data_IF_924586556134
#
_entry.id   IF_924586556134
#
_cell.length_a   1.000
_cell.length_b   1.000
_cell.length_c   1.000
_cell.angle_alpha   90.00
_cell.angle_beta   90.00
_cell.angle_gamma   90.00
#
_symmetry.space_group_name_H-M   'P 1'
#
loop_
_entity.id
_entity.type
_entity.pdbx_description
1 polymer ?
#
# COMPACT_ATOMS: atom_id res chain seq x y z
N UNK A 1 -31.63 33.09 2.96
CA UNK A 1 -31.03 32.17 3.25
C UNK A 1 -29.05 31.78 2.60
N UNK A 2 -28.54 32.49 2.65
CA UNK A 2 -26.87 32.39 2.82
C UNK A 2 -26.68 30.49 2.58
N UNK A 3 -26.56 30.35 1.23
CA UNK A 3 -25.50 28.97 0.82
C UNK A 3 -24.32 29.78 1.19
N UNK A 4 -23.97 29.18 2.58
CA UNK A 4 -22.01 29.16 2.66
C UNK A 4 -21.87 27.90 1.51
N UNK A 5 -21.00 28.83 0.44
CA UNK A 5 -19.91 28.08 -0.33
C UNK A 5 -19.10 27.46 0.44
N UNK A 6 -19.32 26.65 0.63
CA UNK A 6 -17.87 25.31 2.04
C UNK A 6 -17.43 24.26 0.87
N UNK A 7 -16.39 24.35 0.82
CA UNK A 7 -15.45 22.85 0.21
C UNK A 7 -16.54 21.97 1.18
N UNK A 8 -16.95 20.66 0.36
CA UNK A 8 -17.93 19.95 1.07
C UNK A 8 -16.28 19.31 1.74
N UNK A 9 -16.89 18.34 3.11
CA UNK A 9 -16.17 17.90 4.16
C UNK A 9 -14.89 16.86 3.54
N UNK A 10 -14.97 15.79 3.04
CA UNK A 10 -14.29 14.91 2.68
C UNK A 10 -13.35 15.39 1.52
N UNK A 11 -13.60 16.63 0.84
CA UNK A 11 -12.64 17.32 0.03
C UNK A 11 -11.65 17.67 0.61
N UNK A 12 -12.09 18.74 1.47
CA UNK A 12 -11.37 19.63 2.61
C UNK A 12 -9.87 18.33 3.39
N UNK A 13 -10.71 17.59 3.62
CA UNK A 13 -10.11 16.58 4.60
C UNK A 13 -8.58 15.88 3.96
N UNK A 14 -9.19 15.84 2.67
CA UNK A 14 -8.06 14.96 2.07
C UNK A 14 -7.19 15.90 1.58
N UNK A 15 -7.54 16.73 0.79
CA UNK A 15 -6.57 18.35 0.91
C UNK A 15 -5.94 19.16 2.29
N UNK A 16 -6.20 18.40 3.19
CA UNK A 16 -5.63 18.69 4.64
C UNK A 16 -4.65 17.79 4.56
N UNK A 17 -4.55 16.48 4.63
CA UNK A 17 -3.80 15.31 4.58
C UNK A 17 -2.93 15.33 3.41
N UNK A 18 -3.31 16.05 2.01
CA UNK A 18 -2.37 16.31 1.09
C UNK A 18 -1.45 17.13 1.55
N UNK A 19 -1.72 18.27 2.22
CA UNK A 19 -0.93 19.54 2.74
C UNK A 19 -0.19 19.07 3.92
N UNK A 20 -0.73 18.05 4.90
CA UNK A 20 -0.10 17.83 6.14
C UNK A 20 0.39 19.03 6.98
N UNK A 21 1.01 19.15 8.08
CA UNK A 21 1.55 19.76 8.99
C UNK A 21 0.65 20.50 10.23
N UNK A 22 0.82 20.93 10.63
CA UNK A 22 0.12 21.67 12.14
C UNK A 22 -0.89 22.31 11.76
N UNK A 23 -0.73 23.24 10.50
CA UNK A 23 -2.38 23.98 10.08
C UNK A 23 -3.35 23.09 9.88
N UNK A 24 -2.49 22.18 8.55
CA UNK A 24 -4.00 21.49 8.09
C UNK A 24 -4.84 20.23 9.19
N UNK A 25 -3.91 20.00 10.18
CA UNK A 25 -4.29 18.85 11.11
C UNK A 25 -5.13 19.93 11.90
N UNK A 26 -5.09 21.12 12.59
CA UNK A 26 -5.90 22.10 13.40
C UNK A 26 -6.90 22.29 11.95
N UNK A 27 -6.89 22.47 11.36
CA UNK A 27 -8.22 22.83 10.54
C UNK A 27 -8.89 21.84 10.06
N UNK A 28 -8.67 20.28 10.14
CA UNK A 28 -8.78 18.89 10.48
C UNK A 28 -10.10 19.14 11.69
N UNK A 29 -9.47 19.33 13.01
CA UNK A 29 -9.80 19.16 14.13
C UNK A 29 -11.47 20.08 14.11
N UNK A 30 -11.29 21.43 13.91
CA UNK A 30 -12.06 22.03 14.02
C UNK A 30 -13.65 21.96 12.92
N UNK A 31 -13.40 20.53 11.87
CA UNK A 31 -14.19 20.41 11.26
C UNK A 31 -14.64 19.04 11.26
N UNK A 32 -13.71 17.89 11.75
CA UNK A 32 -14.09 16.68 12.30
C UNK A 32 -14.25 16.73 14.04
N UNK A 33 -15.90 16.60 14.14
CA UNK A 33 -16.33 15.83 15.53
C UNK A 33 -15.98 14.37 15.60
N UNK A 34 -15.06 13.98 15.47
CA UNK A 34 -14.72 12.26 15.61
C UNK A 34 -13.43 12.15 16.72
N UNK A 35 -15.14 10.98 17.70
CA UNK A 35 -14.29 10.81 18.94
C UNK A 35 -13.59 9.06 18.76
N UNK A 36 -12.23 9.18 18.19
CA UNK A 36 -11.64 8.07 18.36
C UNK A 36 -10.98 7.30 19.73
N UNK A 37 -11.53 6.18 19.67
CA UNK A 37 -11.02 5.47 21.42
C UNK A 37 -9.52 5.57 21.36
N UNK A 38 -9.25 5.63 22.63
CA UNK A 38 -7.65 5.71 22.46
C UNK A 38 -7.35 4.12 22.84
N UNK A 39 -5.87 3.97 22.60
CA UNK A 39 -5.78 2.62 22.47
C UNK A 39 -5.08 1.97 24.24
N UNK A 40 -4.65 1.23 24.36
CA UNK A 40 -4.80 0.37 25.46
C UNK A 40 -3.25 0.79 25.85
N UNK A 41 -3.13 1.26 27.16
CA UNK A 41 -1.69 0.76 28.30
C UNK A 41 -1.02 -0.05 27.81
N UNK A 42 -1.45 -1.43 27.77
CA UNK A 42 -1.23 -2.10 27.32
C UNK A 42 -0.95 -2.96 25.61
N UNK A 43 -0.11 -2.92 24.76
CA UNK A 43 0.04 -3.88 23.67
C UNK A 43 0.10 -5.19 23.53
N UNK A 44 0.21 -6.02 24.48
CA UNK A 44 0.71 -7.67 24.67
C UNK A 44 -0.79 -8.16 24.04
N UNK A 45 -1.60 -7.59 23.88
CA UNK A 45 -2.63 -7.89 22.70
C UNK A 45 -2.61 -7.77 21.64
N UNK A 46 -1.69 -6.82 21.00
CA UNK A 46 -1.81 -6.53 19.66
C UNK A 46 -0.62 -7.76 19.01
N UNK A 47 -1.04 -8.41 17.72
CA UNK A 47 -0.28 -9.15 17.30
C UNK A 47 1.01 -8.78 16.86
N UNK A 48 2.26 -9.63 17.02
CA UNK A 48 3.56 -9.41 16.97
C UNK A 48 3.70 -9.44 15.41
N UNK A 49 2.82 -9.40 14.44
CA UNK A 49 3.15 -8.95 12.77
C UNK A 49 2.20 -7.76 12.61
N UNK A 50 3.43 -6.74 12.72
CA UNK A 50 2.52 -5.28 12.28
C UNK A 50 1.56 -5.15 10.95
N UNK A 51 1.96 -5.75 10.22
CA UNK A 51 0.91 -6.27 9.04
C UNK A 51 -0.17 -7.29 8.97
N UNK A 52 -0.72 -7.36 10.06
CA UNK A 52 -1.68 -8.40 10.33
C UNK A 52 -2.88 -7.43 10.56
N UNK A 53 -3.74 -6.05 9.55
CA UNK A 53 -4.91 -5.42 9.91
C UNK A 53 -5.85 -5.97 9.43
N UNK A 54 -6.08 -7.20 8.60
CA UNK A 54 -7.17 -7.34 8.52
C UNK A 54 -8.03 -7.95 9.44
N UNK A 55 -7.79 -8.18 10.81
CA UNK A 55 -8.79 -8.66 11.72
C UNK A 55 -9.50 -7.41 12.20
N UNK A 56 -9.12 -5.99 12.21
CA UNK A 56 -9.19 -4.79 12.53
C UNK A 56 -9.74 -3.99 11.32
N UNK A 57 -9.93 -4.14 10.20
CA UNK A 57 -10.69 -3.73 8.94
C UNK A 57 -12.01 -3.98 9.18
N UNK A 58 -13.05 -3.39 8.64
CA UNK A 58 -14.42 -4.12 8.06
C UNK A 58 -14.62 -4.36 7.01
N UNK A 59 -15.40 -5.48 6.53
CA UNK A 59 -16.27 -6.11 5.53
C UNK A 59 -17.19 -5.63 4.82
N UNK A 60 -16.71 -5.55 3.40
CA UNK A 60 -18.27 -4.97 2.33
C UNK A 60 -19.20 -6.47 2.65
N UNK A 61 -20.38 -6.27 2.33
CA UNK A 61 -21.43 -7.15 2.16
C UNK A 61 -20.51 -8.45 1.23
N UNK A 62 -19.31 -8.34 0.68
CA UNK A 62 -19.23 -9.85 0.02
C UNK A 62 -18.33 -10.56 0.94
N UNK A 63 -17.37 -9.62 2.04
CA UNK A 63 -16.22 -10.45 2.75
C UNK A 63 -14.98 -10.22 2.62
N UNK A 64 -15.24 -9.16 1.64
CA UNK A 64 -13.65 -8.63 1.63
C UNK A 64 -13.30 -7.15 2.44
N UNK A 65 -12.08 -7.54 2.44
CA UNK A 65 -11.72 -6.33 3.56
C UNK A 65 -11.76 -5.10 2.92
N UNK A 66 -11.84 -3.99 3.87
CA UNK A 66 -12.24 -2.53 3.54
C UNK A 66 -11.19 -2.06 4.13
N UNK A 67 -10.11 -1.23 2.72
CA UNK A 67 -8.97 -0.73 3.00
C UNK A 67 -9.28 0.88 3.45
N UNK A 68 -8.24 1.40 4.85
CA UNK A 68 -8.45 2.50 5.10
C UNK A 68 -8.81 4.16 4.35
N UNK A 69 -9.40 5.22 4.34
CA UNK A 69 -9.28 5.80 3.90
C UNK A 69 -8.00 6.67 3.00
N UNK A 70 -7.47 6.76 4.36
CA UNK A 70 -6.14 7.89 4.06
C UNK A 70 -4.81 7.69 4.33
N UNK A 71 -4.08 8.04 3.77
CA UNK A 71 -2.25 7.05 3.48
C UNK A 71 -1.70 8.27 3.84
N UNK A 72 -0.52 7.87 4.84
CA UNK A 72 0.98 8.89 4.91
C UNK A 72 2.04 7.89 4.81
N UNK A 73 2.37 7.91 4.08
CA UNK A 73 3.92 7.32 4.22
C UNK A 73 5.10 8.60 4.30
N UNK A 74 5.86 8.17 5.13
CA UNK A 74 7.04 8.87 5.97
C UNK A 74 8.37 7.76 5.37
N UNK A 75 8.94 8.42 4.44
CA UNK A 75 10.55 7.94 4.08
C UNK A 75 11.56 8.67 4.82
N UNK A 76 12.77 7.92 5.30
CA UNK A 76 13.23 8.18 6.40
C UNK A 76 14.88 8.11 5.95
N UNK A 77 15.71 8.75 6.60
CA UNK A 77 17.17 8.68 6.86
C UNK A 77 17.31 8.54 7.65
N UNK A 78 18.25 7.25 8.52
CA UNK A 78 18.72 7.70 9.90
C UNK A 78 19.81 8.82 9.51
N UNK A 79 19.40 9.50 10.87
CA UNK A 79 20.63 10.71 11.05
C UNK A 79 21.96 10.56 11.24
N UNK A 80 22.52 9.30 11.74
CA UNK A 80 23.76 8.89 12.35
C UNK A 80 24.36 8.37 11.06
N UNK A 81 25.50 8.43 11.23
CA UNK A 81 26.65 7.63 10.68
C UNK A 81 26.81 6.24 11.67
N UNK A 82 27.13 5.11 10.86
CA UNK A 82 27.00 3.48 11.32
C UNK A 82 25.88 3.16 11.60
N UNK A 83 25.82 2.42 12.61
CA UNK A 83 25.29 1.74 13.49
C UNK A 83 24.01 2.09 14.20
N UNK A 84 22.74 1.85 14.10
CA UNK A 84 21.88 2.41 15.47
C UNK A 84 22.31 1.99 16.77
N UNK A 85 22.39 2.43 17.89
CA UNK A 85 22.66 2.07 19.01
C UNK A 85 21.23 2.06 20.04
N UNK A 86 21.25 1.54 21.28
CA UNK A 86 19.91 1.35 21.90
C UNK A 86 18.91 2.47 22.26
N UNK A 87 19.66 3.58 22.52
CA UNK A 87 18.61 5.12 23.02
C UNK A 87 18.10 5.40 21.91
N UNK A 88 18.88 5.07 20.48
CA UNK A 88 17.78 5.68 19.43
C UNK A 88 16.71 4.43 19.15
N UNK A 89 16.85 3.02 19.76
CA UNK A 89 15.86 2.22 19.48
C UNK A 89 14.82 2.43 20.73
N UNK A 90 14.98 3.45 21.37
CA UNK A 90 14.42 3.33 22.83
C UNK A 90 13.44 4.65 22.31
N UNK A 91 14.54 5.54 21.71
CA UNK A 91 13.76 7.09 21.10
C UNK A 91 12.30 6.16 20.33
N UNK A 92 12.77 5.46 19.29
CA UNK A 92 11.56 5.22 18.54
C UNK A 92 10.57 4.32 18.68
N UNK A 93 10.36 3.64 19.71
CA UNK A 93 9.75 2.82 20.18
C UNK A 93 8.85 3.54 20.98
N UNK A 94 9.97 4.22 21.94
CA UNK A 94 8.53 5.40 22.64
C UNK A 94 7.96 6.45 21.30
N UNK A 95 8.64 7.16 20.60
CA UNK A 95 7.42 7.72 20.27
C UNK A 95 6.23 7.27 19.57
N UNK A 96 6.66 5.67 18.91
CA UNK A 96 5.73 4.73 18.09
C UNK A 96 4.95 4.52 19.43
N UNK A 97 4.94 3.83 20.58
CA UNK A 97 4.12 3.40 21.67
C UNK A 97 3.22 5.40 21.54
N UNK A 98 3.61 6.11 21.70
CA UNK A 98 2.80 7.59 21.89
C UNK A 98 1.41 7.50 21.30
N UNK A 99 1.94 7.35 20.20
CA UNK A 99 0.56 7.07 18.92
C UNK A 99 -0.34 6.31 19.16
N UNK A 100 0.39 5.11 19.26
CA UNK A 100 -0.40 4.06 19.25
C UNK A 100 -1.57 4.03 20.87
N UNK A 101 -0.72 5.00 21.70
CA UNK A 101 -1.77 4.83 23.30
C UNK A 101 -2.98 6.25 22.49
N UNK A 102 -2.36 6.93 22.11
CA UNK A 102 -3.05 7.73 21.43
C UNK A 102 -4.54 7.45 20.73
N UNK A 103 -4.44 6.43 19.71
CA UNK A 103 -5.30 5.75 18.95
C UNK A 103 -5.48 4.45 18.71
N UNK A 104 -6.59 3.95 19.11
CA UNK A 104 -6.96 2.70 19.24
C UNK A 104 -6.36 2.04 17.72
N UNK A 105 -5.98 0.50 17.66
CA UNK A 105 -5.82 -0.45 16.49
C UNK A 105 -7.22 -0.90 15.55
N UNK A 106 -7.72 0.74 14.73
CA UNK A 106 -8.68 -0.14 14.24
C UNK A 106 -9.07 0.65 12.67
N UNK A 107 -9.52 0.61 11.80
CA UNK A 107 -9.72 1.47 11.00
C UNK A 107 -10.23 2.54 10.88
N UNK A 108 -10.52 3.54 12.07
CA UNK A 108 -10.88 4.24 12.41
C UNK A 108 -9.89 5.20 12.62
N UNK A 109 -9.47 4.50 14.20
CA UNK A 109 -8.02 4.64 14.65
C UNK A 109 -6.57 4.26 14.10
N UNK A 110 -5.75 4.54 14.01
CA UNK A 110 -4.91 3.97 13.63
C UNK A 110 -4.19 2.92 13.28
N UNK A 111 -3.97 2.58 12.16
CA UNK A 111 -2.87 1.29 11.55
C UNK A 111 -1.66 1.86 10.98
N UNK A 112 -0.63 1.25 11.72
CA UNK A 112 0.57 1.59 11.11
C UNK A 112 1.86 0.19 10.69
N UNK A 113 2.55 0.75 9.84
CA UNK A 113 3.83 -0.10 9.93
C UNK A 113 5.22 0.57 10.41
N UNK A 114 6.45 0.04 10.19
CA UNK A 114 7.79 1.01 10.41
C UNK A 114 8.44 -0.65 9.27
N UNK A 115 8.98 0.18 8.08
CA UNK A 115 9.52 -0.75 7.63
C UNK A 115 11.19 -0.30 6.77
N UNK A 116 12.28 -1.36 6.44
CA UNK A 116 13.56 -0.91 6.87
C UNK A 116 13.93 -1.48 5.35
N UNK A 117 14.64 -0.54 4.48
CA UNK A 117 15.75 -0.72 3.04
C UNK A 117 16.57 -1.47 3.06
N UNK A 118 17.21 -2.02 2.05
CA UNK A 118 18.24 -2.71 1.92
C UNK A 118 19.69 -1.69 2.61
N UNK A 119 19.70 -0.56 2.32
CA UNK A 119 20.45 0.72 2.23
C UNK A 119 20.31 0.59 4.08
N UNK A 120 19.47 0.85 4.69
CA UNK A 120 19.15 0.60 6.18
C UNK A 120 20.44 -0.30 6.62
N UNK A 121 20.33 -1.85 5.96
CA UNK A 121 20.90 -3.14 6.65
C UNK A 121 22.63 -2.86 6.06
N UNK A 122 22.71 -2.34 4.79
CA UNK A 122 24.03 -1.82 4.43
C UNK A 122 24.92 -1.63 5.56
N UNK A 123 24.42 -1.09 6.41
CA UNK A 123 24.94 0.00 7.42
C UNK A 123 25.68 -1.41 8.81
N UNK A 124 25.47 -2.47 8.50
CA UNK A 124 25.57 -3.55 9.39
C UNK A 124 26.93 -4.48 8.86
N UNK A 125 27.50 -5.01 9.95
CA UNK A 125 28.82 -5.85 9.31
C UNK A 125 28.62 -7.09 8.97
N UNK A 126 27.64 -7.26 9.40
CA UNK A 126 26.56 -8.58 9.36
C UNK A 126 25.90 -9.01 7.66
N UNK A 127 25.98 -9.49 7.27
CA UNK A 127 24.46 -9.47 6.21
C UNK A 127 22.96 -10.22 6.84
N UNK A 128 21.80 -9.70 6.13
CA UNK A 128 20.63 -9.98 6.61
C UNK A 128 20.90 -12.17 6.35
N UNK A 129 20.07 -12.50 7.17
CA UNK A 129 20.20 -14.11 7.51
C UNK A 129 19.12 -14.27 5.77
N UNK A 130 20.07 -15.37 5.37
CA UNK A 130 19.96 -16.14 3.84
C UNK A 130 18.45 -17.00 3.98
N UNK A 131 17.22 -17.00 5.03
CA UNK A 131 15.77 -16.37 4.94
C UNK A 131 14.90 -15.68 4.62
N UNK A 132 16.02 -14.15 4.87
CA UNK A 132 14.85 -12.95 4.11
C UNK A 132 15.67 -12.24 3.00
N UNK A 133 14.37 -12.65 2.01
CA UNK A 133 14.67 -12.14 0.42
C UNK A 133 14.36 -11.03 0.60
N UNK A 134 15.26 -9.70 0.81
CA UNK A 134 15.46 -8.20 0.91
C UNK A 134 16.26 -8.21 -0.44
N UNK A 135 15.90 -8.04 -1.61
CA UNK A 135 16.33 -7.80 -2.91
C UNK A 135 16.72 -5.80 -2.87
N UNK A 136 17.80 -5.68 -3.31
CA UNK A 136 17.77 -4.28 -3.69
C UNK A 136 16.63 -3.70 -4.59
N UNK A 137 15.91 -2.56 -4.67
CA UNK A 137 15.05 -2.51 -5.71
C UNK A 137 15.63 -2.60 -7.04
N UNK A 138 15.32 -2.70 -8.20
CA UNK A 138 15.51 -2.48 -9.82
C UNK A 138 14.15 -2.38 -10.62
N UNK A 139 14.92 -1.89 -11.79
CA UNK A 139 13.87 -2.53 -12.83
C UNK A 139 13.20 -3.58 -13.11
N UNK A 140 11.91 -3.65 -13.09
CA UNK A 140 11.65 -5.02 -13.11
C UNK A 140 10.68 -5.18 -14.68
N UNK A 141 10.74 -3.97 -15.66
CA UNK A 141 10.68 -4.55 -16.97
C UNK A 141 11.66 -3.45 -18.25
N UNK A 142 11.94 -3.82 -19.29
CA UNK A 142 12.67 -3.38 -20.27
C UNK A 142 12.12 -2.23 -20.47
N UNK A 143 10.76 -1.66 -20.58
CA UNK A 143 10.21 -0.07 -20.66
C UNK A 143 10.11 0.56 -19.61
N UNK A 144 10.79 0.42 -18.35
CA UNK A 144 10.67 0.87 -17.24
C UNK A 144 12.29 1.67 -16.80
N UNK A 145 12.19 2.68 -16.17
CA UNK A 145 13.41 3.37 -16.25
C UNK A 145 13.26 4.46 -14.43
N UNK A 146 13.05 3.46 -13.02
CA UNK A 146 12.21 4.03 -12.22
C UNK A 146 13.78 4.65 -11.40
N UNK A 147 13.38 5.53 -10.70
CA UNK A 147 14.31 6.42 -10.00
C UNK A 147 14.08 5.25 -8.55
N UNK A 148 15.39 4.72 -7.96
CA UNK A 148 15.31 3.84 -7.08
C UNK A 148 15.04 4.52 -5.04
N UNK A 149 14.30 4.47 -4.72
CA UNK A 149 13.97 4.62 -3.47
C UNK A 149 14.85 3.74 -2.30
N UNK A 150 15.71 4.44 -1.78
CA UNK A 150 16.62 3.97 -1.17
C UNK A 150 16.64 4.73 0.34
N UNK A 151 15.67 5.57 0.93
CA UNK A 151 15.53 5.82 2.04
C UNK A 151 15.70 4.63 3.30
N UNK A 152 16.03 4.75 4.26
CA UNK A 152 16.52 3.83 5.58
C UNK A 152 15.45 3.28 5.89
N UNK A 153 14.09 3.92 6.57
CA UNK A 153 12.86 3.09 6.80
C UNK A 153 11.59 4.44 5.83
N UNK A 154 10.31 3.81 6.35
CA UNK A 154 9.40 3.94 5.56
C UNK A 154 8.53 3.70 6.79
N UNK A 155 7.86 4.98 7.72
CA UNK A 155 6.28 4.56 8.84
C UNK A 155 5.24 4.62 7.70
N UNK A 156 4.46 4.15 7.55
CA UNK A 156 3.26 3.97 6.79
C UNK A 156 2.16 3.89 8.24
N UNK A 157 1.30 4.74 7.90
CA UNK A 157 0.13 5.33 8.49
C UNK A 157 -1.43 5.59 7.80
N UNK A 158 -1.68 4.67 8.15
CA UNK A 158 -3.37 5.02 7.64
C UNK A 158 -4.60 5.09 9.10
N UNK A 159 -5.82 5.07 8.22
CA UNK A 159 -7.03 5.96 8.63
C UNK A 159 -8.13 6.09 8.10
N UNK A 160 -9.59 5.72 8.29
CA UNK A 160 -10.53 6.39 7.64
C UNK A 160 -10.68 7.58 8.03
N UNK A 161 -9.98 8.14 9.19
CA UNK A 161 -10.14 9.87 9.61
C UNK A 161 -8.88 10.46 9.33
N UNK A 162 -8.88 11.50 8.43
CA UNK A 162 -7.97 12.49 8.26
C UNK A 162 -7.26 12.95 9.55
N UNK A 163 -7.68 12.78 10.40
CA UNK A 163 -7.60 14.38 11.57
C UNK A 163 -6.19 12.94 12.30
N UNK A 164 -6.60 11.41 12.40
CA UNK A 164 -5.52 10.59 12.90
C UNK A 164 -4.17 10.74 12.32
N UNK A 165 -4.15 9.92 10.93
CA UNK A 165 -3.09 10.36 10.11
C UNK A 165 -2.22 11.26 10.28
N UNK A 166 -3.06 12.70 10.49
CA UNK A 166 -2.56 14.06 10.57
C UNK A 166 -1.78 14.06 11.69
N UNK A 167 -2.72 13.87 12.65
CA UNK A 167 -1.90 14.12 14.30
C UNK A 167 -1.30 12.85 14.37
N UNK A 168 -1.19 11.59 13.87
CA UNK A 168 -0.17 10.97 14.28
C UNK A 168 1.21 11.07 14.00
N UNK A 169 1.39 12.05 12.55
CA UNK A 169 2.57 12.46 11.80
C UNK A 169 2.93 13.56 12.45
N UNK A 170 1.93 14.53 12.93
CA UNK A 170 2.63 15.83 13.80
C UNK A 170 3.23 15.43 15.16
N UNK A 171 3.07 14.21 16.07
CA UNK A 171 3.52 14.27 17.32
C UNK A 171 4.77 12.83 17.00
N UNK A 172 4.31 11.99 15.64
CA UNK A 172 5.80 11.54 15.52
C UNK A 172 7.12 12.79 14.97
N UNK A 173 6.79 13.92 14.95
CA UNK A 173 7.46 15.12 14.11
C UNK A 173 7.65 15.79 15.59
N UNK A 174 7.20 15.47 16.82
CA UNK A 174 7.53 16.24 17.80
C UNK A 174 6.57 17.20 18.07
N UNK A 175 5.75 17.85 16.85
CA UNK A 175 4.70 19.14 16.85
C UNK A 175 3.59 19.03 17.95
N UNK A 176 3.32 17.96 18.99
CA UNK A 176 2.36 17.88 19.69
C UNK A 176 3.01 17.00 20.84
N UNK A 177 2.23 17.66 21.91
CA UNK A 177 2.23 17.55 23.56
C UNK A 177 0.95 16.78 23.71
N UNK A 178 0.09 16.79 23.33
CA UNK A 178 -1.43 16.11 23.52
C UNK A 178 -1.70 15.51 22.34
N UNK A 179 -2.21 14.31 21.96
CA UNK A 179 -3.03 13.78 20.95
C UNK A 179 -3.94 13.19 21.19
N UNK A 180 -4.84 13.15 20.90
CA UNK A 180 -6.40 12.67 21.53
C UNK A 180 -6.80 12.72 22.91
N UNK A 181 -6.01 13.91 23.80
CA UNK A 181 -6.42 13.95 24.83
C UNK A 181 -5.28 13.05 25.51
N UNK A 182 -4.44 12.48 25.13
CA UNK A 182 -3.15 11.34 25.83
C UNK A 182 -1.56 12.56 25.79
N UNK A 183 -1.10 12.51 26.70
CA UNK A 183 -0.16 13.49 26.64
C UNK A 183 0.95 12.18 25.75
N UNK A 184 1.68 13.50 25.07
CA UNK A 184 2.93 12.55 24.39
C UNK A 184 4.36 12.58 24.56
N UNK A 185 4.38 11.56 24.67
CA UNK A 185 5.98 11.20 25.55
C UNK A 185 7.16 12.11 24.85
N UNK A 186 7.91 12.45 25.92
CA UNK A 186 9.51 13.20 25.49
C UNK A 186 10.13 12.25 24.61
N UNK A 187 9.86 11.69 23.15
CA UNK A 187 10.47 11.34 22.27
C UNK A 187 9.56 11.10 21.08
N UNK A 188 10.74 11.56 20.03
CA UNK A 188 10.76 11.76 18.73
C UNK A 188 11.41 11.37 17.92
N UNK A 189 10.19 10.96 16.50
CA UNK A 189 10.91 10.24 15.37
C UNK A 189 11.98 11.05 14.70
N UNK A 190 11.81 11.91 15.24
CA UNK A 190 12.57 13.01 14.24
C UNK A 190 13.99 13.33 14.39
N UNK A 191 14.35 12.98 15.86
CA UNK A 191 15.43 13.13 16.47
C UNK A 191 16.72 11.88 16.22
N UNK A 192 16.12 10.64 15.63
CA UNK A 192 17.10 9.78 15.12
C UNK A 192 16.52 9.79 13.58
N UNK A 193 15.71 9.86 12.92
CA UNK A 193 15.25 10.11 11.55
C UNK A 193 15.43 12.05 10.57
N UNK A 194 15.97 11.92 10.11
CA UNK A 194 15.24 13.51 9.07
C UNK A 194 14.41 12.54 7.76
N UNK A 195 13.08 13.73 7.53
CA UNK A 195 11.92 13.16 6.76
C UNK A 195 13.17 13.05 5.23
N UNK A 196 12.97 12.09 4.59
CA UNK A 196 13.44 12.11 2.89
C UNK A 196 12.11 12.42 2.15
N UNK A 197 11.63 11.56 2.54
CA UNK A 197 10.04 12.38 1.63
C UNK A 197 8.52 11.59 2.28
N UNK A 198 7.80 12.50 1.66
CA UNK A 198 6.14 12.02 2.12
C UNK A 198 5.59 12.51 1.30
N UNK A 199 5.03 11.12 0.88
CA UNK A 199 3.74 10.81 0.04
C UNK A 199 2.53 10.00 0.82
N UNK A 200 1.30 10.91 0.41
CA UNK A 200 -0.14 10.50 0.64
C UNK A 200 -0.92 10.19 -0.28
N UNK A 201 -2.34 9.97 0.28
CA UNK A 201 -2.94 9.34 -0.75
C UNK A 201 -4.02 8.95 -0.02
N UNK A 202 -5.20 8.08 -0.81
CA UNK A 202 -6.46 7.82 -0.51
C UNK A 202 -6.97 6.78 -1.35
N UNK A 203 -7.88 5.85 -0.93
CA UNK A 203 -8.43 5.05 -1.55
C UNK A 203 -10.00 4.55 -0.89
N UNK A 204 -11.06 4.33 -1.72
CA UNK A 204 -12.35 4.35 -1.32
C UNK A 204 -12.99 5.02 -2.21
N UNK A 205 -14.55 3.77 -2.06
CA UNK A 205 -15.83 5.18 -3.11
C UNK A 205 -15.92 6.26 -3.23
N UNK A 206 -15.66 6.89 -4.08
CA UNK A 206 -16.36 8.11 -4.83
C UNK A 206 -14.76 9.04 -4.20
N UNK A 207 -13.62 8.42 -3.76
CA UNK A 207 -12.39 9.63 -3.78
C UNK A 207 -11.91 9.58 -4.28
N UNK A 208 -11.36 9.07 -5.87
CA UNK A 208 -10.75 9.37 -6.73
C UNK A 208 -11.76 10.38 -7.36
N UNK A 209 -13.14 10.25 -7.28
CA UNK A 209 -14.21 11.51 -8.36
C UNK A 209 -13.84 12.96 -7.56
N UNK A 210 -13.68 13.03 -6.47
CA UNK A 210 -13.88 14.13 -5.74
C UNK A 210 -12.82 14.56 -5.40
N UNK A 211 -11.24 13.85 -6.25
CA UNK A 211 -9.92 14.28 -6.26
C UNK A 211 -9.56 14.74 -7.81
N UNK A 212 -10.26 14.95 -8.54
CA UNK A 212 -9.52 14.25 -9.87
C UNK A 212 -9.66 15.74 -10.28
N UNK A 213 -10.08 16.60 -9.96
CA UNK A 213 -9.23 17.99 -10.24
C UNK A 213 -8.43 18.36 -9.03
N UNK A 214 -7.75 17.84 -8.62
CA UNK A 214 -6.60 18.03 -7.98
C UNK A 214 -5.31 17.93 -8.54
N UNK A 215 -5.67 16.78 -9.44
CA UNK A 215 -4.90 16.09 -10.62
C UNK A 215 -4.78 16.84 -12.43
N UNK A 216 -3.85 17.09 -12.77
CA UNK A 216 -3.57 17.26 -14.56
C UNK A 216 -4.11 16.02 -14.89
N UNK A 217 -4.60 16.39 -15.81
CA UNK A 217 -4.74 14.96 -16.98
C UNK A 217 -5.79 14.02 -16.29
N UNK A 218 -6.62 14.06 -15.46
CA UNK A 218 -8.20 13.63 -15.36
C UNK A 218 -9.23 14.04 -15.69
N UNK A 219 -9.80 13.49 -16.48
CA UNK A 219 -11.02 13.66 -17.25
C UNK A 219 -12.18 13.73 -16.02
N UNK A 220 -12.30 14.74 -15.37
CA UNK A 220 -12.90 14.38 -14.21
C UNK A 220 -14.45 14.18 -13.94
N UNK A 221 -15.09 14.23 -14.90
CA UNK A 221 -16.61 14.19 -15.33
C UNK A 221 -16.43 12.26 -15.74
N UNK A 222 -15.19 11.84 -16.28
CA UNK A 222 -15.91 10.24 -16.78
C UNK A 222 -15.06 9.58 -15.47
N UNK A 223 -14.46 10.24 -14.33
CA UNK A 223 -14.48 9.28 -12.77
C UNK A 223 -15.62 9.18 -12.00
N UNK A 224 -16.11 7.72 -12.14
CA UNK A 224 -17.59 7.39 -11.15
C UNK A 224 -17.33 7.70 -10.08
N UNK A 225 -18.58 8.23 -9.60
CA UNK A 225 -18.22 8.61 -8.07
C UNK A 225 -18.33 6.92 -7.21
N UNK A 226 -18.67 6.46 -7.73
CA UNK A 226 -18.90 4.85 -7.25
C UNK A 226 -17.03 4.05 -7.44
N UNK A 227 -16.20 4.65 -7.96
CA UNK A 227 -14.67 4.48 -8.03
C UNK A 227 -14.45 3.89 -6.61
N UNK A 228 -13.41 3.11 -6.45
CA UNK A 228 -12.99 3.27 -5.32
C UNK A 228 -11.30 3.56 -5.92
N UNK A 229 -10.99 3.35 -7.17
CA UNK A 229 -9.71 3.76 -7.56
C UNK A 229 -9.75 4.43 -9.09
N UNK A 230 -8.76 5.53 -9.20
CA UNK A 230 -8.52 6.31 -9.99
C UNK A 230 -8.74 5.35 -11.24
N UNK A 231 -8.83 4.61 -11.83
CA UNK A 231 -8.50 3.66 -12.56
C UNK A 231 -10.24 3.27 -12.62
N UNK A 232 -10.78 3.77 -12.44
CA UNK A 232 -12.48 3.11 -12.46
C UNK A 232 -13.01 1.80 -12.06
N UNK A 233 -12.13 1.19 -11.50
CA UNK A 233 -12.38 -0.56 -11.09
C UNK A 233 -11.62 -1.07 -9.75
N UNK A 234 -12.98 -1.54 -8.99
CA UNK A 234 -12.09 -2.23 -7.59
C UNK A 234 -10.93 -3.47 -8.07
N UNK A 235 -10.34 -3.56 -6.98
CA UNK A 235 -9.25 -4.57 -6.91
C UNK A 235 -9.40 -5.17 -5.22
N UNK A 236 -9.80 -4.81 -4.79
CA UNK A 236 -9.68 -5.37 -3.42
C UNK A 236 -10.32 -6.62 -3.23
N UNK A 237 -10.16 -7.60 -4.04
CA UNK A 237 -11.05 -8.98 -3.60
C UNK A 237 -10.24 -9.98 -3.65
N UNK A 238 -10.91 -10.97 -1.99
CA UNK A 238 -10.85 -11.32 -0.97
C UNK A 238 -9.90 -12.98 -1.81
N UNK A 239 -10.78 -13.28 -3.08
CA UNK A 239 -9.60 -13.98 -3.75
C UNK A 239 -8.64 -13.84 -4.73
N UNK A 240 -8.42 -12.89 -4.76
CA UNK A 240 -7.58 -12.15 -5.65
C UNK A 240 -6.06 -11.07 -4.76
N UNK A 241 -6.25 -11.73 -3.57
CA UNK A 241 -5.54 -11.42 -2.40
C UNK A 241 -5.02 -12.62 -1.53
N UNK A 242 -3.36 -12.39 -1.42
CA UNK A 242 -2.80 -13.03 -0.89
C UNK A 242 -3.43 -13.16 0.87
N UNK A 243 -3.25 -14.55 1.76
CA UNK A 243 -4.00 -14.09 3.56
C UNK A 243 -2.46 -13.50 3.75
N UNK A 244 -2.42 -13.01 5.14
CA UNK A 244 -1.42 -12.51 5.97
C UNK A 244 -0.53 -13.38 6.19
N UNK A 245 -1.02 -14.20 6.46
CA UNK A 245 -0.60 -15.69 7.27
C UNK A 245 0.76 -16.04 5.60
N UNK A 246 0.00 -16.07 4.54
CA UNK A 246 0.88 -16.41 3.60
C UNK A 246 2.10 -15.49 3.27
N UNK A 247 1.87 -13.97 3.25
CA UNK A 247 2.40 -13.09 3.07
C UNK A 247 3.80 -13.25 4.40
N UNK A 248 3.59 -13.40 5.68
CA UNK A 248 4.25 -13.57 6.69
C UNK A 248 5.47 -14.84 6.74
N UNK A 249 7.18 -14.08 6.79
CA UNK A 249 8.26 -15.07 6.97
C UNK A 249 8.00 -15.71 8.30
N UNK A 250 7.96 -16.97 7.87
CA UNK A 250 7.99 -18.42 8.60
C UNK A 250 8.39 -18.51 9.44
N UNK A 251 9.78 -18.50 9.76
CA UNK A 251 10.78 -19.27 10.69
C UNK A 251 12.56 -18.48 10.38
N UNK A 252 13.21 -18.81 11.35
CA UNK A 252 14.06 -18.30 11.65
C UNK A 252 13.83 -16.21 12.52
N UNK A 253 15.21 -15.52 12.61
CA UNK A 253 15.22 -14.34 13.42
C UNK A 253 13.86 -13.20 13.15
N UNK A 254 13.26 -12.84 11.96
CA UNK A 254 12.65 -12.39 11.46
C UNK A 254 11.33 -13.07 11.30
N UNK A 255 11.20 -13.85 12.01
CA UNK A 255 9.42 -15.06 12.66
C UNK A 255 8.55 -13.97 12.53
N UNK A 256 7.64 -14.00 11.77
CA UNK A 256 6.61 -12.53 11.96
C UNK A 256 6.46 -11.21 11.18
N UNK A 257 7.63 -11.12 10.82
CA UNK A 257 8.29 -10.45 9.85
C UNK A 257 7.64 -10.39 8.37
N UNK A 258 7.51 -9.26 7.66
CA UNK A 258 6.97 -9.41 5.85
C UNK A 258 7.97 -8.54 5.36
N UNK A 259 8.14 -9.33 4.13
CA UNK A 259 8.75 -7.69 2.81
C UNK A 259 7.43 -7.20 2.21
N UNK A 260 8.03 -5.60 2.07
CA UNK A 260 7.52 -4.48 1.56
C UNK A 260 8.17 -4.35 0.14
N UNK A 261 6.70 -4.01 -0.88
CA UNK A 261 7.09 -3.34 -2.10
C UNK A 261 6.99 -2.32 -1.92
N UNK A 262 7.25 -0.93 -2.68
CA UNK A 262 6.43 0.36 -2.59
C UNK A 262 6.55 0.54 -4.36
N UNK A 263 6.00 0.95 -5.23
CA UNK A 263 5.82 1.58 -6.43
C UNK A 263 5.11 3.09 -6.29
N UNK A 264 5.67 4.19 -6.75
CA UNK A 264 5.05 5.34 -7.61
C UNK A 264 4.33 5.19 -8.96
N UNK A 265 3.37 4.97 -9.05
CA UNK A 265 2.82 4.71 -10.69
C UNK A 265 2.22 6.22 -10.98
N UNK A 266 2.53 6.77 -11.73
CA UNK A 266 2.07 8.14 -12.42
C UNK A 266 1.11 6.91 -13.57
N UNK A 267 -0.43 7.82 -13.78
CA UNK A 267 -1.42 7.34 -14.21
C UNK A 267 -1.95 8.01 -15.61
N UNK A 268 -1.83 8.04 -16.67
CA UNK A 268 -2.34 8.73 -17.49
C UNK A 268 -4.03 8.37 -18.03
N UNK A 269 -4.73 8.68 -16.87
CA UNK A 269 -6.04 8.76 -17.16
C UNK A 269 -6.70 9.48 -18.63
N UNK A 270 -6.43 10.42 -18.76
CA UNK A 270 -6.36 11.46 -20.21
C UNK A 270 -6.79 9.82 -21.67
N UNK A 271 -5.92 9.79 -21.68
CA UNK A 271 -5.78 8.25 -22.46
C UNK A 271 -6.39 6.99 -22.22
N UNK A 272 -6.41 6.84 -20.96
CA UNK A 272 -7.52 5.56 -20.18
C UNK A 272 -9.00 6.22 -20.35
N UNK A 273 -9.25 7.38 -20.23
CA UNK A 273 -10.71 7.46 -20.60
C UNK A 273 -11.11 8.11 -21.81
N UNK A 274 -10.49 8.75 -22.03
CA UNK A 274 -10.49 9.95 -23.79
C UNK A 274 -10.26 8.76 -25.05
N UNK A 275 -9.49 8.03 -24.81
CA UNK A 275 -9.04 7.22 -26.09
C UNK A 275 -10.02 5.82 -25.95
N UNK A 276 -9.96 5.21 -25.02
CA UNK A 276 -10.38 4.04 -24.94
C UNK A 276 -12.02 3.78 -24.83
N UNK A 277 -13.19 3.30 -24.71
CA UNK A 277 -14.44 2.80 -24.45
C UNK A 277 -14.28 2.13 -23.58
N UNK A 278 -15.75 1.80 -23.03
CA UNK A 278 -16.01 0.59 -22.10
C UNK A 278 -15.42 -0.67 -21.96
N UNK A 279 -15.67 -1.20 -23.33
CA UNK A 279 -15.25 -2.46 -23.80
C UNK A 279 -13.52 -2.62 -23.52
N UNK A 280 -12.87 -1.67 -24.23
CA UNK A 280 -11.16 -1.24 -24.30
C UNK A 280 -11.08 -1.49 -22.92
N UNK A 281 -11.71 -0.72 -21.49
CA UNK A 281 -11.20 -0.77 -20.32
C UNK A 281 -11.25 -2.11 -20.09
N UNK A 282 -12.28 -2.76 -20.01
CA UNK A 282 -12.62 -3.89 -19.21
C UNK A 282 -11.59 -4.71 -19.68
N UNK A 283 -11.70 -4.86 -21.28
CA UNK A 283 -10.73 -5.89 -21.77
C UNK A 283 -9.21 -5.84 -21.05
N UNK A 284 -8.76 -4.66 -21.04
CA UNK A 284 -7.42 -4.32 -20.64
C UNK A 284 -6.94 -4.95 -19.00
N UNK A 285 -8.18 -4.18 -18.27
CA UNK A 285 -8.35 -4.47 -16.62
C UNK A 285 -8.34 -5.57 -16.82
N UNK A 286 -9.28 -6.75 -17.36
CA UNK A 286 -9.77 -7.98 -16.60
C UNK A 286 -9.26 -8.94 -17.81
N UNK A 287 -10.19 -9.04 -18.96
CA UNK A 287 -9.81 -10.02 -20.07
C UNK A 287 -10.88 -9.33 -21.14
N UNK A 288 -10.75 -9.63 -22.28
CA UNK A 288 -11.88 -9.74 -23.19
C UNK A 288 -13.31 -10.22 -23.08
N UNK A 289 -13.45 -11.34 -22.56
CA UNK A 289 -14.45 -12.56 -22.27
C UNK A 289 -15.37 -11.62 -20.89
N UNK A 290 -14.61 -10.46 -20.29
CA UNK A 290 -15.31 -9.63 -19.49
C UNK A 290 -16.17 -8.59 -20.11
N UNK A 291 -15.48 -7.99 -20.95
CA UNK A 291 -16.14 -6.85 -21.59
C UNK A 291 -16.96 -7.37 -22.53
N UNK A 292 -16.82 -8.78 -23.55
CA UNK A 292 -17.85 -9.20 -24.85
C UNK A 292 -18.93 -10.01 -23.75
N UNK A 293 -19.00 -9.76 -22.73
CA UNK A 293 -20.33 -10.98 -21.57
C UNK A 293 -21.03 -9.73 -20.63
N UNK A 294 -20.59 -8.39 -20.90
CA UNK A 294 -20.94 -7.37 -19.98
C UNK A 294 -20.84 -7.91 -18.92
N UNK A 295 -19.77 -8.76 -18.12
CA UNK A 295 -19.52 -9.21 -16.68
C UNK A 295 -19.35 -8.19 -15.40
N UNK A 296 -19.14 -6.94 -15.96
CA UNK A 296 -18.57 -5.60 -14.81
C UNK A 296 -19.23 -4.78 -14.87
N UNK A 297 -20.49 -4.76 -13.77
CA UNK A 297 -21.23 -3.37 -13.48
C UNK A 297 -19.95 -2.91 -12.93
N UNK A 298 -20.53 -1.25 -13.44
CA UNK A 298 -19.75 0.10 -12.68
C UNK A 298 -18.67 -0.16 -12.32
N UNK A 299 -18.05 -0.56 -11.40
CA UNK A 299 -16.88 -0.30 -10.49
C UNK A 299 -16.21 -1.97 -10.52
N UNK A 300 -17.34 -2.75 -10.25
CA UNK A 300 -16.82 -4.26 -10.09
C UNK A 300 -17.57 -5.20 -8.92
N UNK A 301 -18.64 -3.98 -8.18
CA UNK A 301 -18.74 -4.36 -6.87
C UNK A 301 -19.83 -5.90 -7.34
N UNK A 302 -20.36 -5.89 -8.13
CA UNK A 302 -21.05 -7.43 -8.60
C UNK A 302 -20.35 -8.79 -8.61
N UNK A 303 -19.05 -8.49 -8.85
CA UNK A 303 -17.94 -9.22 -9.05
C UNK A 303 -17.69 -10.24 -7.88
N UNK A 304 -18.33 -9.74 -6.57
CA UNK A 304 -18.26 -10.36 -5.37
C UNK A 304 -16.91 -10.40 -4.73
N UNK A 305 -16.14 -11.64 -4.74
CA UNK A 305 -14.77 -11.96 -3.99
C UNK A 305 -13.94 -12.42 -4.62
N UNK A 306 -14.08 -12.34 -6.29
CA UNK A 306 -13.01 -12.60 -7.14
C UNK A 306 -13.35 -11.99 -8.30
N UNK A 307 -12.23 -11.45 -8.68
CA UNK A 307 -12.12 -10.60 -10.26
C UNK A 307 -13.00 -11.45 -11.76
N UNK A 308 -13.50 -12.93 -11.47
CA UNK A 308 -13.82 -14.07 -12.31
C UNK A 308 -13.16 -14.17 -13.46
N UNK A 309 -11.41 -14.22 -13.41
CA UNK A 309 -11.00 -14.76 -14.64
C UNK A 309 -10.90 -16.00 -14.89
N UNK A 310 -11.12 -17.06 -14.07
CA UNK A 310 -11.40 -18.84 -14.51
C UNK A 310 -12.34 -18.58 -15.44
N UNK A 311 -13.09 -17.49 -16.10
CA UNK A 311 -14.08 -17.82 -17.35
C UNK A 311 -12.96 -16.96 -18.32
N UNK A 312 -11.95 -16.48 -18.33
CA UNK A 312 -11.10 -15.81 -19.14
C UNK A 312 -10.11 -17.55 -19.81
N UNK A 313 -10.38 -17.36 -21.11
CA UNK A 313 -9.39 -18.12 -21.98
C UNK A 313 -7.94 -17.76 -21.45
N UNK A 314 -6.82 -18.92 -21.32
CA UNK A 314 -5.73 -18.92 -21.45
C UNK A 314 -4.95 -17.60 -22.50
N UNK A 315 -4.11 -16.92 -21.76
CA UNK A 315 -3.03 -15.45 -21.89
C UNK A 315 -2.69 -15.26 -23.48
N UNK A 316 -1.97 -16.74 -24.17
CA UNK A 316 -1.82 -16.91 -25.15
C UNK A 316 -2.84 -17.05 -26.65
N UNK A 317 -3.64 -18.05 -26.32
CA UNK A 317 -4.55 -18.05 -26.71
C UNK A 317 -5.57 -16.54 -27.25
N UNK A 318 -5.77 -15.82 -25.90
CA UNK A 318 -6.40 -14.52 -25.95
C UNK A 318 -5.59 -13.35 -26.63
N UNK A 319 -4.24 -13.50 -26.39
CA UNK A 319 -3.64 -12.90 -27.78
C UNK A 319 -3.33 -13.02 -29.26
N UNK A 320 -3.64 -14.27 -29.40
CA UNK A 320 -3.93 -14.56 -30.46
C UNK A 320 -4.85 -14.23 -31.22
N UNK A 321 -6.13 -14.84 -30.51
CA UNK A 321 -7.70 -14.42 -31.18
C UNK A 321 -7.70 -13.12 -30.94
N UNK A 322 -7.45 -12.18 -30.26
CA UNK A 322 -8.24 -11.08 -29.70
C UNK A 322 -7.31 -10.05 -30.01
N UNK A 323 -5.99 -10.25 -30.10
CA UNK A 323 -5.40 -9.39 -29.73
C UNK A 323 -4.90 -8.54 -28.65
N UNK A 324 -5.81 -8.69 -27.76
CA UNK A 324 -5.58 -7.78 -26.35
C UNK A 324 -5.51 -9.42 -24.95
N UNK A 325 -5.27 -8.64 -24.40
CA UNK A 325 -4.70 -9.95 -22.80
C UNK A 325 -4.83 -8.73 -21.83
N UNK A 326 -5.97 -9.17 -20.83
CA UNK A 326 -6.31 -8.06 -19.41
C UNK A 326 -4.97 -7.96 -18.57
N UNK A 327 -5.07 -7.33 -17.49
CA UNK A 327 -4.46 -6.94 -16.40
C UNK A 327 -4.50 -8.12 -15.20
N UNK A 328 -5.67 -8.49 -14.75
CA UNK A 328 -5.88 -9.50 -14.16
C UNK A 328 -5.76 -10.50 -14.92
N UNK A 329 -5.79 -10.71 -16.22
CA UNK A 329 -5.75 -12.04 -16.25
C UNK A 329 -4.38 -12.63 -16.36
N UNK A 330 -3.43 -11.87 -16.77
CA UNK A 330 -2.18 -12.31 -16.56
C UNK A 330 -1.63 -11.67 -14.74
N UNK A 331 -2.03 -11.58 -13.96
CA UNK A 331 -1.32 -11.38 -12.76
C UNK A 331 -2.22 -13.07 -12.12
N UNK A 332 -3.12 -13.53 -12.42
CA UNK A 332 -4.04 -14.43 -12.23
C UNK A 332 -2.72 -15.93 -12.60
N UNK A 333 -2.01 -15.57 -13.01
CA UNK A 333 -0.98 -16.68 -13.24
C UNK A 333 0.01 -16.75 -12.44
N UNK A 334 0.13 -15.91 -11.57
CA UNK A 334 1.05 -15.55 -10.64
C UNK A 334 0.45 -16.18 -8.86
N UNK A 335 0.64 -17.40 -8.99
CA UNK A 335 -0.27 -18.44 -7.93
C UNK A 335 0.94 -19.67 -7.27
N UNK A 336 0.31 -19.61 -6.34
CA UNK A 336 1.32 -21.01 -5.43
C UNK A 336 0.73 -22.48 -5.75
N UNK A 337 1.30 -23.35 -5.75
CA UNK A 337 0.92 -24.56 -6.20
C UNK A 337 -0.80 -24.76 -5.31
N UNK A 338 -1.49 -24.19 -4.55
CA UNK A 338 -2.31 -24.35 -3.64
C UNK A 338 -3.39 -23.44 -4.29
N UNK A 339 -3.27 -22.54 -5.90
CA UNK A 339 -4.03 -21.51 -6.28
C UNK A 339 -4.24 -20.40 -4.94
N UNK A 340 -3.12 -19.76 -4.26
CA UNK A 340 -2.84 -18.91 -3.24
C UNK A 340 -2.50 -17.64 -4.51
N UNK A 341 -2.46 -16.14 -4.04
CA UNK A 341 -2.12 -15.53 -4.89
C UNK A 341 -0.53 -15.07 -3.98
N UNK A 342 0.24 -14.51 -4.94
CA UNK A 342 1.72 -14.25 -3.69
C UNK A 342 1.97 -13.34 -2.87
N UNK A 343 0.89 -12.34 -3.68
CA UNK A 343 0.94 -11.09 -2.66
C UNK A 343 -0.12 -10.55 -1.94
N UNK A 344 -0.45 -9.62 -1.09
CA UNK A 344 -1.23 -9.24 -0.58
C UNK A 344 -1.02 -7.30 -0.92
N UNK A 345 -1.85 -6.72 -1.71
CA UNK A 345 -1.97 -5.52 -2.36
C UNK A 345 -2.95 -4.42 -0.86
N UNK A 346 -2.00 -3.33 -0.85
CA UNK A 346 -2.37 -2.27 -0.12
C UNK A 346 -2.48 -0.67 -0.68
N UNK A 347 -2.12 -0.69 -2.20
CA UNK A 347 -2.35 0.02 -3.11
C UNK A 347 -3.37 1.40 -3.11
N UNK A 348 -3.43 2.25 -3.04
CA UNK A 348 -4.34 4.11 -3.11
C UNK A 348 -3.30 4.56 -3.89
N UNK A 349 -4.86 5.58 -4.62
CA UNK A 349 -4.46 6.51 -5.28
C UNK A 349 -3.33 7.80 -4.57
N UNK A 350 -2.89 8.49 -5.67
CA UNK A 350 -2.08 9.94 -4.93
C UNK A 350 -2.76 11.12 -5.65
N UNK A 351 -2.88 12.64 -5.47
CA UNK A 351 -2.75 13.36 -6.27
C UNK A 351 -1.44 14.24 -6.19
N UNK A 352 -0.81 13.85 -5.34
CA UNK A 352 0.72 14.69 -4.58
C UNK A 352 1.77 14.81 -6.26
N UNK A 353 2.19 15.87 -6.48
CA UNK A 353 3.39 16.81 -7.23
C UNK A 353 2.09 17.24 -8.43
N UNK A 354 0.60 16.72 -7.88
CA UNK A 354 -0.23 17.48 -9.03
C UNK A 354 -0.67 16.77 -10.25
N UNK A 355 -0.34 15.35 -10.17
CA UNK A 355 -0.83 14.21 -11.16
C UNK A 355 -1.34 13.30 -10.13
N UNK A 356 -2.42 12.56 -11.16
CA UNK A 356 -2.91 11.19 -10.75
C UNK A 356 -1.57 10.54 -10.72
N UNK A 357 -1.99 9.68 -9.58
CA UNK A 357 -0.80 8.43 -9.52
C UNK A 357 -1.07 7.58 -8.45
N UNK A 358 -0.84 6.21 -8.65
CA UNK A 358 -0.90 5.13 -7.55
C UNK A 358 0.30 4.77 -7.07
N UNK A 359 -0.18 4.49 -5.72
CA UNK A 359 1.27 3.49 -4.83
C UNK A 359 0.72 2.66 -4.33
N UNK A 360 1.59 2.00 -5.33
CA UNK A 360 1.36 0.54 -5.28
C UNK A 360 2.22 -0.63 -4.16
N UNK A 361 1.64 -0.39 -3.35
CA UNK A 361 1.73 -0.87 -2.25
C UNK A 361 1.40 -2.73 -1.77
N UNK A 362 2.70 -3.34 -1.81
CA UNK A 362 2.61 -4.80 -1.84
C UNK A 362 3.30 -5.81 -0.73
N UNK A 363 2.43 -6.47 0.28
CA UNK A 363 3.22 -7.43 0.85
C UNK A 363 3.45 -8.61 0.55
N UNK A 364 4.16 -9.36 0.60
CA UNK A 364 4.75 -10.55 0.25
C UNK A 364 5.59 -11.42 1.20
N UNK A 365 6.06 -12.34 1.01
CA UNK A 365 7.20 -13.60 1.97
C UNK A 365 8.41 -13.15 1.58
N UNK A 366 9.11 -13.32 0.40
CA UNK A 366 9.47 -12.87 -0.41
C UNK A 366 9.89 -11.09 -1.45
N UNK A 367 10.70 -10.73 -1.67
CA UNK A 367 10.78 -9.91 -2.97
C UNK A 367 10.56 -10.47 -4.32
N UNK A 368 10.94 -11.71 -4.18
CA UNK A 368 10.71 -12.64 -5.51
C UNK A 368 9.50 -12.74 -5.83
N UNK A 369 8.66 -13.09 -4.58
CA UNK A 369 6.94 -13.40 -4.85
C UNK A 369 6.61 -11.74 -5.66
N UNK A 370 6.69 -10.76 -5.50
CA UNK A 370 6.44 -9.81 -6.00
C UNK A 370 6.89 -9.64 -7.61
N UNK A 371 8.27 -9.99 -7.29
CA UNK A 371 9.06 -10.40 -8.98
C UNK A 371 8.26 -11.08 -10.00
N UNK A 372 7.88 -12.15 -9.48
CA UNK A 372 7.27 -13.16 -10.30
C UNK A 372 6.03 -12.40 -10.40
N UNK A 373 5.24 -11.72 -9.88
CA UNK A 373 4.02 -11.22 -10.14
C UNK A 373 3.89 -10.23 -11.28
N UNK A 374 5.40 -9.57 -11.05
CA UNK A 374 5.46 -8.48 -11.80
C UNK A 374 5.96 -9.01 -13.44
N UNK A 375 6.45 -10.03 -13.87
CA UNK A 375 7.22 -11.01 -14.79
C UNK A 375 6.16 -11.26 -15.71
N UNK A 376 5.23 -11.95 -15.12
CA UNK A 376 3.80 -12.57 -15.06
C UNK A 376 2.95 -11.36 -15.91
N UNK A 377 3.09 -10.01 -14.71
CA UNK A 377 2.26 -8.63 -15.63
C UNK A 377 2.76 -7.97 -16.47
N UNK A 378 4.18 -8.22 -16.86
CA UNK A 378 4.82 -8.00 -17.75
C UNK A 378 4.48 -8.52 -19.38
N UNK A 379 4.24 -9.85 -19.17
CA UNK A 379 3.65 -10.39 -20.44
C UNK A 379 4.71 -10.60 -21.74
N UNK A 380 5.90 -10.61 -21.17
CA UNK A 380 7.10 -10.58 -22.43
C UNK A 380 6.87 -11.86 -23.18
N UNK A 381 6.70 -12.67 -22.73
CA UNK A 381 6.50 -13.91 -23.48
C UNK A 381 4.95 -14.06 -24.27
N UNK A 382 4.01 -13.15 -23.95
CA UNK A 382 2.96 -12.90 -24.86
C UNK A 382 3.48 -12.01 -25.66
N UNK A 383 4.08 -10.80 -25.80
CA UNK A 383 4.77 -9.96 -26.51
C UNK A 383 5.33 -10.62 -27.80
N UNK A 384 6.37 -11.80 -27.33
CA UNK A 384 7.65 -12.19 -28.71
C UNK A 384 6.42 -13.64 -29.07
N UNK A 385 5.28 -13.86 -29.15
CA UNK A 385 4.74 -14.89 -29.70
C UNK A 385 3.18 -14.59 -30.39
N UNK A 386 2.68 -12.95 -30.15
CA UNK A 386 1.64 -12.40 -30.97
C UNK A 386 1.66 -10.86 -31.15
N UNK A 387 0.45 -10.73 -31.55
CA UNK A 387 0.29 -9.38 -31.81
C UNK A 387 0.19 -7.89 -30.78
N UNK A 388 0.06 -8.44 -29.57
CA UNK A 388 0.32 -7.75 -28.34
C UNK A 388 1.43 -7.11 -28.27
N UNK A 389 1.65 -5.82 -28.33
CA UNK A 389 2.75 -5.01 -28.23
C UNK A 389 3.28 -5.06 -26.77
N UNK A 390 4.59 -4.71 -26.37
CA UNK A 390 5.08 -4.57 -24.91
C UNK A 390 4.15 -3.55 -23.72
N UNK A 391 3.10 -2.97 -24.39
CA UNK A 391 2.43 -1.78 -23.84
C UNK A 391 1.10 -1.84 -24.44
N UNK A 392 0.90 -1.75 -25.57
CA UNK A 392 0.05 -1.76 -26.15
C UNK A 392 -1.20 -2.83 -26.04
N UNK A 393 -2.42 -3.05 -26.17
CA UNK A 393 -2.69 -4.16 -25.44
C UNK A 393 -2.88 -5.49 -24.46
N UNK A 394 -1.43 -4.94 -23.60
CA UNK A 394 -0.83 -5.73 -22.30
C UNK A 394 -1.62 -5.22 -21.22
N UNK A 395 -2.72 -5.33 -21.29
CA UNK A 395 -3.19 -5.22 -19.80
C UNK A 395 -3.25 -3.23 -20.05
N UNK A 396 -2.71 -2.83 -18.92
CA UNK A 396 -3.04 -1.74 -18.33
C UNK A 396 -1.58 -1.09 -18.34
N UNK A 397 -0.26 -1.55 -19.32
CA UNK A 397 1.00 -1.18 -19.28
C UNK A 397 1.05 -0.13 -20.24
N UNK A 398 0.43 0.43 -21.16
CA UNK A 398 0.31 1.78 -21.94
C UNK A 398 -0.17 2.90 -20.60
N UNK A 399 -0.99 2.76 -19.88
CA UNK A 399 -1.39 3.69 -19.05
C UNK A 399 -0.88 4.20 -17.69
N UNK A 400 0.03 3.57 -17.41
CA UNK A 400 1.21 3.08 -16.12
C UNK A 400 2.76 3.74 -16.37
N UNK A 401 3.10 4.41 -15.92
CA UNK A 401 5.12 5.25 -15.77
C UNK A 401 5.48 4.72 -14.23
N UNK A 402 6.06 3.87 -14.53
CA UNK A 402 6.90 3.54 -12.91
C UNK A 402 7.71 4.69 -12.84
N UNK A 403 7.91 5.81 -11.45
CA UNK A 403 8.72 6.80 -11.07
C UNK A 403 9.44 6.43 -10.25
N UNK A 404 9.06 5.79 -9.41
CA UNK A 404 10.15 5.60 -8.06
C UNK A 404 9.93 3.73 -7.95
N UNK A 405 10.64 3.19 -6.98
CA UNK A 405 10.55 2.10 -6.59
C UNK A 405 11.35 1.55 -5.26
N UNK A 406 10.61 0.92 -4.27
CA UNK A 406 11.50 0.33 -2.99
C UNK A 406 10.83 -0.35 -2.48
N UNK A 407 12.53 -1.37 -2.01
CA UNK A 407 11.85 -2.57 -1.39
C UNK A 407 12.34 -2.35 0.18
N UNK A 408 11.31 -3.18 1.41
CA UNK A 408 11.58 -3.05 2.62
C UNK A 408 10.78 -4.30 2.96
N UNK A 409 11.99 -4.47 4.87
CA UNK A 409 11.74 -5.43 5.14
C UNK A 409 10.42 -4.45 6.60
N UNK A 410 9.45 -5.25 6.67
CA UNK A 410 8.58 -4.92 7.91
C UNK A 410 8.76 -5.96 8.58
N UNK A 411 9.48 -5.52 9.68
CA UNK A 411 9.85 -6.38 10.88
C UNK A 411 8.98 -7.27 11.76
N UNK A 412 9.11 -8.33 12.92
CA UNK A 412 7.94 -7.93 13.82
C UNK A 412 7.87 -6.62 14.35
N UNK A 413 6.99 -6.87 15.38
CA UNK A 413 6.67 -5.92 16.35
C UNK A 413 7.57 -5.75 17.34
N UNK A 414 8.43 -6.61 18.01
CA UNK A 414 9.34 -6.99 19.02
C UNK A 414 10.81 -6.32 18.49
N UNK A 415 10.93 -5.80 16.80
CA UNK A 415 12.09 -5.48 16.20
C UNK A 415 11.76 -4.09 14.87
N UNK A 416 11.07 -3.86 15.51
CA UNK A 416 10.18 -2.58 14.70
C UNK A 416 11.10 -1.25 14.49
N UNK A 417 11.67 -1.44 15.80
CA UNK A 417 12.27 -0.16 16.04
C UNK A 417 13.66 -0.58 15.99
N UNK A 418 14.04 0.00 14.62
CA UNK A 418 15.87 -0.17 14.13
C UNK A 418 16.15 -1.20 14.47
N UNK A 419 15.67 -2.25 13.77
CA UNK A 419 16.12 -3.71 13.85
C UNK A 419 17.75 -4.44 13.73
N UNK A 420 18.21 -5.16 14.76
CA UNK A 420 19.53 -5.42 13.55
C UNK A 420 19.29 -6.36 12.67
N UNK A 421 20.73 -6.21 11.76
CA UNK A 421 20.49 -7.02 11.27
C UNK A 421 20.78 -8.84 11.47
N UNK A 422 20.77 -9.05 12.30
CA UNK A 422 20.95 -10.53 13.18
C UNK A 422 20.42 -10.52 14.36
N UNK A 423 18.93 -10.30 14.70
CA UNK A 423 18.41 -10.54 15.84
C UNK A 423 18.73 -11.55 16.64
N UNK A 424 18.86 -11.96 17.83
CA UNK A 424 18.46 -13.07 18.68
C UNK A 424 17.53 -13.81 17.94
N UNK A 425 17.40 -14.91 17.84
CA UNK A 425 16.27 -15.92 17.42
C UNK A 425 15.62 -16.20 18.54
N UNK A 426 14.39 -16.19 19.16
CA UNK A 426 14.01 -16.81 19.67
C UNK A 426 13.59 -18.37 19.63
N UNK A 427 14.61 -19.02 19.49
CA UNK A 427 14.81 -20.54 19.32
C UNK A 427 13.64 -21.26 20.24
N UNK A 428 12.86 -20.97 20.28
CA UNK A 428 11.46 -21.70 21.08
C UNK A 428 11.43 -23.34 20.30
N UNK A 429 12.09 -24.08 20.17
CA UNK A 429 12.27 -25.32 19.38
C UNK A 429 10.85 -25.87 20.00
N UNK A 430 9.83 -25.89 19.61
CA UNK A 430 8.36 -26.97 20.00
C UNK A 430 9.01 -28.14 19.51
N UNK A 431 9.20 -28.84 20.63
CA UNK A 431 9.42 -29.92 20.44
C UNK A 431 7.80 -30.50 20.57
N UNK A 432 7.25 -31.14 19.21
CA UNK A 432 6.05 -32.39 19.01
C UNK A 432 6.65 -33.49 19.71
N UNK A 433 6.15 -33.67 21.06
CA UNK A 433 6.04 -35.13 21.85
C UNK A 433 5.26 -35.38 20.80
N UNK A 434 5.35 -36.49 19.92
CA UNK A 434 4.04 -37.60 19.36
C UNK A 434 3.62 -38.17 20.78
N UNK A 435 2.10 -38.11 20.79
CA UNK A 435 1.08 -38.80 21.51
C UNK A 435 0.09 -39.17 20.56
#
# INVERSE_FOLDING_TARGET
MTDERGIPRREFLKSAVAIGGTAAFSACLGREGVDVPIGPDNFSSYPQRQHAWNEALPRDDHGNVVAPNHRVLLYLNYRREGQPNGDDRDQVETALRGIEHAYERSGDGLLLTVSYSPAYFDRFDESLPEGVDLTDPEALAPFEDPDLDTPDAVVHLASNTAQVVLGAEEALKGNKSTLNGVEQPDATLTDVFAVADRRTGFVGDGLPAENADDAKGVPADKVSENAPLFMGFKSGFKKNQASEDRVTIQSGPFTGATTQHISKLQLNLNQWYNQDDRWQREAKMFCPYHAENDVIEGAGDNLGTSSKIDDCRPTDETAREMGVVGHSQKSARARDDDDSPLILRRDFDSTDDGAASLHFLALQRRITDFVDTREAMNGTDITEQSAVGQRNNNGILQYIRTERRGNFLVPPRSLRSLPPAQPAGDAQEVTHESS
#
